data_IF_565390833487
#
_entry.id   IF_565390833487
#
_cell.length_a   1.000
_cell.length_b   1.000
_cell.length_c   1.000
_cell.angle_alpha   90.00
_cell.angle_beta   90.00
_cell.angle_gamma   90.00
#
_symmetry.space_group_name_H-M   'P 1'
#
loop_
_entity.id
_entity.type
_entity.pdbx_description
1 polymer ?
#
# COMPACT_ATOMS: atom_id res chain seq x y z
N UNK A 1 -1.43 -6.81 -2.25
CA UNK A 1 -0.59 -6.00 -3.71
C UNK A 1 -0.94 -6.30 -4.94
N UNK A 2 -1.90 -7.53 -5.42
CA UNK A 2 -1.61 -8.20 -6.40
C UNK A 2 -3.30 -7.25 -6.71
N UNK A 3 -4.08 -7.57 -6.39
CA UNK A 3 -5.28 -6.33 -6.26
C UNK A 3 -5.57 -4.82 -7.17
N UNK A 4 -4.08 -4.57 -6.23
CA UNK A 4 -3.86 -3.14 -6.82
C UNK A 4 -2.78 -2.95 -8.43
N UNK A 5 -2.41 -4.17 -8.67
CA UNK A 5 -1.88 -4.30 -10.10
C UNK A 5 -2.67 -4.26 -10.69
N UNK A 6 -3.15 -5.31 -10.46
CA UNK A 6 -4.72 -5.54 -11.80
C UNK A 6 -5.34 -4.47 -12.05
N UNK A 7 -6.03 -3.45 -11.22
CA UNK A 7 -6.21 -2.36 -11.84
C UNK A 7 -5.79 -1.48 -12.56
N UNK A 8 -4.22 -1.22 -12.29
CA UNK A 8 -3.25 -0.85 -13.32
C UNK A 8 -3.45 -1.52 -14.82
N UNK A 9 -2.80 -2.81 -14.88
CA UNK A 9 -3.49 -3.80 -15.62
C UNK A 9 -4.24 -3.23 -16.37
N UNK A 10 -5.50 -3.53 -15.87
CA UNK A 10 -6.88 -3.20 -16.21
C UNK A 10 -7.29 -1.88 -16.90
N UNK A 11 -6.29 -0.81 -17.04
CA UNK A 11 -6.39 0.39 -17.13
C UNK A 11 -5.36 0.96 -18.43
N UNK A 12 -4.09 -0.13 -18.44
CA UNK A 12 -3.16 -0.04 -19.36
C UNK A 12 -3.76 -1.23 -20.53
N UNK A 13 -4.54 -1.86 -20.35
CA UNK A 13 -5.14 -3.03 -21.30
C UNK A 13 -3.90 -4.34 -21.34
N UNK A 14 -3.10 -4.75 -21.27
CA UNK A 14 -1.98 -5.03 -21.48
C UNK A 14 -1.45 -5.46 -20.17
N UNK A 15 -0.68 -6.64 -20.35
CA UNK A 15 -0.19 -6.96 -18.85
C UNK A 15 1.65 -6.65 -19.03
N UNK A 16 1.84 -6.36 -20.37
CA UNK A 16 3.64 -6.18 -20.94
C UNK A 16 3.98 -4.65 -20.23
N UNK A 17 4.87 -4.50 -19.04
CA UNK A 17 5.52 -3.67 -18.25
C UNK A 17 6.01 -2.58 -19.41
N UNK A 18 6.49 -2.75 -20.62
CA UNK A 18 6.55 -1.63 -21.80
C UNK A 18 5.06 -1.22 -22.05
N UNK A 19 4.27 -1.68 -22.40
CA UNK A 19 3.19 -1.33 -22.76
C UNK A 19 2.46 -0.70 -21.50
N UNK A 20 2.39 -0.96 -20.60
CA UNK A 20 1.87 -0.22 -19.31
C UNK A 20 2.42 1.17 -19.04
N UNK A 21 3.78 1.46 -19.51
CA UNK A 21 4.67 2.29 -19.04
C UNK A 21 4.19 3.70 -20.46
N UNK A 22 4.13 2.72 -21.59
CA UNK A 22 3.65 3.82 -22.84
C UNK A 22 2.37 4.42 -22.47
N UNK A 23 1.23 3.71 -21.82
CA UNK A 23 -0.09 3.87 -21.29
C UNK A 23 -0.24 5.27 -20.07
N UNK A 24 1.30 5.35 -19.71
CA UNK A 24 1.18 6.16 -18.97
C UNK A 24 2.25 7.91 -19.53
N UNK A 25 2.33 7.77 -20.55
CA UNK A 25 2.64 8.85 -21.27
C UNK A 25 1.71 10.48 -21.04
N UNK A 26 1.20 10.12 -20.95
CA UNK A 26 0.05 11.44 -21.21
C UNK A 26 -0.33 11.77 -19.32
N UNK A 27 -0.34 10.99 -18.61
CA UNK A 27 -0.88 11.14 -16.97
C UNK A 27 -0.17 9.90 -16.48
N UNK A 28 1.10 9.95 -15.45
CA UNK A 28 0.62 9.02 -14.59
C UNK A 28 -0.39 8.70 -13.42
N UNK A 29 -0.20 6.84 -13.36
CA UNK A 29 -1.65 6.53 -12.90
C UNK A 29 -1.86 7.16 -11.41
N UNK A 30 -0.76 6.95 -11.02
CA UNK A 30 -0.72 7.91 -9.89
C UNK A 30 -1.40 8.92 -9.39
N UNK A 31 -1.62 10.01 -10.57
CA UNK A 31 -2.35 10.92 -10.37
C UNK A 31 -3.95 10.30 -10.79
N UNK A 32 -4.03 9.76 -11.53
CA UNK A 32 -5.69 8.78 -11.90
C UNK A 32 -6.13 8.21 -10.47
N UNK A 33 -5.47 7.20 -9.89
CA UNK A 33 -6.10 6.27 -8.73
C UNK A 33 -5.00 6.51 -7.40
N UNK A 34 -5.28 8.26 -6.65
CA UNK A 34 -4.57 8.01 -5.68
C UNK A 34 -4.82 7.18 -4.71
N UNK A 35 -5.72 6.60 -4.72
CA UNK A 35 -6.41 5.77 -3.72
C UNK A 35 -5.53 4.07 -3.72
N UNK A 36 -6.13 3.65 -5.29
CA UNK A 36 -5.31 2.44 -5.15
C UNK A 36 -3.88 1.98 -5.29
N UNK A 37 -3.17 3.50 -5.47
CA UNK A 37 -1.63 3.42 -5.10
C UNK A 37 -1.28 3.32 -3.58
N UNK A 38 -2.19 4.26 -2.35
CA UNK A 38 -1.78 3.79 -1.12
C UNK A 38 -2.21 2.43 -1.00
N UNK A 39 -2.91 1.85 -1.41
CA UNK A 39 -3.46 0.46 -1.28
C UNK A 39 -1.84 -0.10 -1.55
N UNK A 40 -1.55 -0.35 -2.81
CA UNK A 40 -0.73 -1.04 -3.08
C UNK A 40 0.97 -0.56 -2.72
N UNK A 41 0.76 0.71 -2.13
CA UNK A 41 2.04 1.34 -1.10
C UNK A 41 2.16 0.73 0.17
N UNK A 42 1.17 0.40 0.93
CA UNK A 42 1.05 0.00 2.30
C UNK A 42 1.11 -1.63 2.09
N UNK A 43 0.80 -1.96 0.97
CA UNK A 43 1.30 -3.50 0.70
C UNK A 43 2.46 -3.60 0.24
N UNK A 44 3.43 -2.63 -0.37
CA UNK A 44 4.45 -3.38 -0.47
C UNK A 44 5.23 -2.26 0.58
N UNK A 45 5.05 -1.72 1.52
CA UNK A 45 5.83 -1.28 2.58
C UNK A 45 5.39 -3.00 3.59
N UNK A 46 4.60 -3.25 3.70
CA UNK A 46 4.44 -4.45 4.11
C UNK A 46 4.84 -5.64 3.86
N UNK A 47 5.39 -5.99 2.77
CA UNK A 47 5.96 -6.82 2.07
C UNK A 47 7.94 -6.35 2.03
N UNK A 48 8.22 -5.41 2.36
CA UNK A 48 9.69 -5.40 2.28
C UNK A 48 10.15 -5.55 3.69
N UNK A 49 9.14 -5.80 5.04
CA UNK A 49 9.89 -6.30 6.07
C UNK A 49 10.73 -4.94 6.68
N UNK A 50 9.92 -3.88 6.50
CA UNK A 50 11.15 -2.62 6.89
C UNK A 50 9.84 -2.21 8.20
N UNK A 51 10.55 -1.38 9.49
CA UNK A 51 9.52 -0.54 9.90
C UNK A 51 8.74 0.08 9.03
N UNK A 52 7.22 0.28 9.32
CA UNK A 52 6.67 0.22 10.71
C UNK A 52 6.39 -1.77 10.75
N UNK A 53 6.21 -2.05 10.14
CA UNK A 53 5.98 -3.50 9.27
C UNK A 53 7.13 -4.62 9.73
N UNK A 54 7.86 -4.42 10.68
CA UNK A 54 9.18 -4.98 10.44
C UNK A 54 8.75 -6.46 11.06
N UNK A 55 7.99 -7.47 10.84
CA UNK A 55 7.33 -9.04 11.37
C UNK A 55 8.63 -10.00 11.80
N UNK A 56 10.07 -9.80 10.80
CA UNK A 56 10.99 -11.10 11.16
C UNK A 56 11.69 -10.00 11.89
N UNK A 57 12.02 -9.03 12.50
CA UNK A 57 12.63 -8.40 13.43
C UNK A 57 12.26 -8.18 14.51
N UNK A 58 11.29 -8.70 15.58
CA UNK A 58 10.22 -8.26 16.50
C UNK A 58 10.75 -9.68 17.66
N UNK A 59 11.76 -8.68 18.23
CA UNK A 59 11.83 -9.93 19.78
C UNK A 59 10.92 -9.77 20.75
N UNK A 60 9.48 -9.88 20.47
CA UNK A 60 8.45 -9.39 21.23
C UNK A 60 7.86 -11.41 21.03
N UNK A 61 7.99 -11.84 20.01
CA UNK A 61 6.87 -12.91 19.66
C UNK A 61 8.21 -14.12 18.60
N UNK A 62 9.33 -13.57 18.33
CA UNK A 62 9.80 -14.94 17.75
C UNK A 62 11.59 -14.68 17.79
N UNK A 63 11.94 -15.29 18.78
CA UNK A 63 13.41 -14.66 18.62
C UNK A 63 13.80 -14.70 17.13
N UNK A 64 14.66 -13.94 17.06
CA UNK A 64 14.80 -13.51 15.50
C UNK A 64 15.60 -14.08 14.75
N UNK A 65 14.98 -15.02 14.02
CA UNK A 65 15.40 -16.53 13.27
C UNK A 65 17.05 -16.15 12.69
N UNK A 66 16.86 -15.79 11.72
CA UNK A 66 18.14 -15.31 10.59
C UNK A 66 19.26 -14.55 11.41
N UNK A 67 18.92 -13.89 12.07
CA UNK A 67 19.72 -12.53 12.89
C UNK A 67 20.69 -13.61 14.26
N UNK A 68 19.82 -14.93 14.88
CA UNK A 68 20.63 -16.14 15.75
C UNK A 68 21.00 -16.66 15.42
N UNK A 69 20.72 -17.01 14.18
CA UNK A 69 20.81 -18.67 13.62
C UNK A 69 22.52 -18.61 12.58
N UNK A 70 22.59 -17.42 11.89
CA UNK A 70 23.41 -16.72 10.89
C UNK A 70 24.54 -16.40 11.66
N UNK A 71 26.03 -16.11 10.86
CA UNK A 71 27.38 -15.58 11.12
C UNK A 71 27.74 -15.28 9.99
N UNK A 72 28.63 -14.24 10.04
CA UNK A 72 29.62 -14.37 9.18
C UNK A 72 28.99 -13.78 7.62
N UNK A 73 29.49 -14.07 6.79
CA UNK A 73 28.88 -14.23 5.05
C UNK A 73 27.72 -13.96 4.87
N UNK A 74 27.26 -15.36 5.46
CA UNK A 74 25.54 -15.98 5.14
C UNK A 74 24.76 -14.77 6.11
N UNK A 75 24.94 -14.25 7.14
CA UNK A 75 24.30 -12.98 7.65
C UNK A 75 24.34 -11.57 6.96
N UNK A 76 25.22 -11.61 6.22
CA UNK A 76 25.28 -10.53 5.47
C UNK A 76 24.92 -10.96 3.88
N UNK A 77 24.15 -11.64 3.60
CA UNK A 77 23.52 -12.16 2.30
C UNK A 77 21.84 -11.94 2.55
N UNK A 78 21.61 -12.03 3.67
CA UNK A 78 20.19 -12.05 4.13
C UNK A 78 19.88 -10.15 3.61
N UNK A 79 21.11 -9.43 4.39
CA UNK A 79 20.67 -8.19 4.30
C UNK A 79 20.96 -7.60 2.91
N UNK A 80 21.61 -8.01 1.64
CA UNK A 80 21.73 -7.74 0.34
C UNK A 80 19.95 -8.19 -0.09
N UNK A 81 19.88 -9.68 0.89
CA UNK A 81 18.61 -9.62 -0.31
C UNK A 81 17.35 -9.11 0.37
N UNK A 82 17.34 -8.23 1.60
CA UNK A 82 16.20 -7.40 1.68
C UNK A 82 16.85 -5.85 1.32
N UNK A 83 17.68 -5.55 0.73
CA UNK A 83 18.12 -4.20 -0.22
C UNK A 83 17.39 -4.37 -1.26
N UNK A 84 17.96 -5.66 -1.64
CA UNK A 84 17.38 -5.83 -3.49
C UNK A 84 15.90 -6.22 -3.52
N UNK A 85 15.72 -6.40 -2.44
CA UNK A 85 13.55 -6.50 -2.31
C UNK A 85 13.47 -5.18 -2.13
N UNK A 86 14.01 -4.46 -1.50
CA UNK A 86 13.46 -3.09 -1.36
C UNK A 86 13.68 -1.93 -2.72
N UNK A 87 14.82 -2.47 -3.31
CA UNK A 87 14.99 -1.96 -4.71
C UNK A 87 13.71 -2.14 -5.78
N UNK A 88 13.85 -3.81 -6.06
CA UNK A 88 12.42 -4.46 -6.76
C UNK A 88 11.38 -3.63 -6.71
N UNK A 89 10.74 -3.98 -5.34
CA UNK A 89 9.62 -3.12 -5.10
C UNK A 89 9.80 -1.77 -5.25
N UNK A 90 10.32 -0.90 -5.02
CA UNK A 90 10.33 0.36 -5.89
C UNK A 90 10.86 0.73 -7.06
N UNK A 91 11.35 -0.42 -7.92
CA UNK A 91 11.36 -0.47 -9.34
C UNK A 91 9.91 -0.91 -9.84
N UNK A 92 8.94 -1.66 -8.96
CA UNK A 92 7.46 -1.95 -9.74
C UNK A 92 6.90 -0.87 -9.18
N UNK A 93 7.02 -0.20 -8.52
CA UNK A 93 5.94 1.27 -7.95
C UNK A 93 6.82 1.99 -9.57
N UNK A 94 7.68 2.17 -9.34
CA UNK A 94 8.17 3.11 -10.36
C UNK A 94 7.85 2.95 -11.98
N UNK A 95 7.40 1.49 -12.51
CA UNK A 95 6.96 1.11 -13.65
C UNK A 95 5.72 0.93 -13.62
N UNK A 96 4.76 0.63 -12.74
CA UNK A 96 3.34 0.52 -12.56
C UNK A 96 2.72 2.17 -12.53
N UNK A 97 3.26 3.10 -11.61
CA UNK A 97 2.68 4.08 -11.51
C UNK A 97 2.86 5.63 -11.44
N UNK A 98 4.63 5.62 -11.91
CA UNK A 98 4.96 6.51 -11.80
C UNK A 98 5.30 6.47 -13.14
N UNK A 99 5.02 6.38 -14.39
CA UNK A 99 5.70 6.14 -15.65
C UNK A 99 7.12 5.69 -16.20
N UNK A 100 7.55 4.96 -15.00
CA UNK A 100 8.61 4.13 -15.63
C UNK A 100 9.78 5.32 -16.05
N UNK A 101 10.26 5.17 -17.39
CA UNK A 101 11.71 5.96 -17.67
C UNK A 101 11.39 6.74 -18.56
N UNK A 102 10.15 7.35 -18.44
CA UNK A 102 9.12 8.73 -19.38
C UNK A 102 9.96 9.58 -18.33
N UNK A 103 10.62 10.77 -19.02
CA UNK A 103 10.34 11.62 -18.23
C UNK A 103 11.53 13.00 -19.64
N UNK A 104 11.40 14.16 -19.58
CA UNK A 104 12.03 15.56 -19.95
C UNK A 104 13.71 15.25 -20.24
N UNK A 105 14.23 15.67 -21.41
CA UNK A 105 15.47 15.84 -21.41
C UNK A 105 16.84 15.23 -21.51
N UNK A 106 16.38 14.04 -20.16
CA UNK A 106 17.71 13.47 -19.92
C UNK A 106 17.43 11.71 -20.42
N UNK A 107 19.03 10.98 -20.01
CA UNK A 107 17.96 9.74 -20.39
C UNK A 107 17.46 8.90 -19.60
N UNK A 108 16.37 7.94 -20.61
CA UNK A 108 15.31 7.24 -20.40
C UNK A 108 15.73 6.21 -18.65
N UNK A 109 17.43 5.64 -19.06
CA UNK A 109 17.67 4.60 -17.71
C UNK A 109 17.59 5.70 -16.30
N UNK A 110 18.30 6.70 -16.38
CA UNK A 110 18.32 8.22 -15.50
C UNK A 110 17.40 8.06 -15.01
N UNK A 111 16.17 8.53 -15.83
CA UNK A 111 14.87 8.63 -15.15
C UNK A 111 13.90 7.43 -13.81
N UNK A 112 14.16 6.59 -15.01
CA UNK A 112 14.09 5.06 -13.90
C UNK A 112 14.49 4.87 -12.63
N UNK A 113 16.13 5.19 -12.49
CA UNK A 113 16.83 5.07 -11.62
C UNK A 113 16.50 6.19 -10.56
N UNK A 114 16.00 7.49 -11.02
CA UNK A 114 15.92 9.02 -10.30
C UNK A 114 13.95 8.41 -9.15
N UNK A 115 13.90 7.92 -10.13
CA UNK A 115 12.35 7.48 -9.11
C UNK A 115 12.02 6.63 -8.50
N UNK A 116 12.85 5.56 -8.99
CA UNK A 116 13.40 4.43 -8.27
C UNK A 116 13.60 4.68 -6.09
N UNK A 117 14.61 5.26 -6.87
CA UNK A 117 16.06 5.85 -5.39
C UNK A 117 14.86 6.40 -4.87
N UNK A 118 13.80 7.83 -5.56
CA UNK A 118 12.80 8.67 -4.67
C UNK A 118 11.96 7.98 -4.06
N UNK A 119 11.54 6.75 -4.94
CA UNK A 119 11.07 5.92 -3.75
C UNK A 119 11.31 5.04 -2.60
N UNK A 120 12.56 4.62 -2.37
CA UNK A 120 13.40 3.98 -1.83
C UNK A 120 13.36 4.98 -0.48
N UNK A 121 13.96 6.56 -1.06
CA UNK A 121 14.08 7.93 0.16
C UNK A 121 12.51 7.76 0.36
N UNK A 122 11.02 7.93 0.15
CA UNK A 122 10.16 7.51 0.74
C UNK A 122 9.78 6.66 1.52
N UNK A 123 10.09 5.05 1.19
CA UNK A 123 10.35 4.07 2.06
C UNK A 123 10.84 4.42 3.27
N UNK A 124 12.37 5.11 3.09
CA UNK A 124 13.48 5.51 4.21
C UNK A 124 12.75 6.13 5.30
N UNK A 125 12.16 7.42 4.64
CA UNK A 125 11.25 8.64 5.35
C UNK A 125 10.09 7.94 6.10
N UNK A 126 9.18 6.85 5.47
CA UNK A 126 8.04 6.47 6.12
C UNK A 126 8.71 5.34 7.35
N UNK A 127 9.72 5.02 7.25
CA UNK A 127 10.05 4.08 8.49
C UNK A 127 11.02 4.89 9.61
N UNK A 128 11.60 6.16 9.33
CA UNK A 128 11.85 6.97 10.31
C UNK A 128 10.60 7.45 11.33
N UNK A 129 9.74 7.68 10.62
CA UNK A 129 8.23 8.40 10.87
C UNK A 129 7.32 8.04 11.90
N UNK A 130 7.37 6.79 11.73
CA UNK A 130 5.89 6.09 12.13
C UNK A 130 6.78 5.02 13.09
N UNK A 131 5.64 4.65 14.16
CA UNK A 131 5.68 3.78 15.74
C UNK A 131 5.67 2.29 14.47
N UNK A 132 6.06 1.81 14.93
CA UNK A 132 6.00 -0.03 14.37
C UNK A 132 4.75 -0.41 14.61
N UNK A 133 4.23 -1.07 14.28
CA UNK A 133 2.66 -1.59 14.48
C UNK A 133 2.56 -3.38 14.77
N UNK A 134 1.62 -3.63 15.22
CA UNK A 134 1.45 -5.05 15.85
C UNK A 134 0.53 -5.69 14.99
N UNK A 135 1.39 -6.91 15.05
CA UNK A 135 0.97 -7.54 13.80
C UNK A 135 -0.85 -8.12 13.27
N UNK A 136 -1.39 -7.89 14.99
CA UNK A 136 -2.53 -7.89 14.77
C UNK A 136 -3.76 -7.50 14.54
N UNK A 137 -2.95 -5.70 14.86
CA UNK A 137 -3.47 -4.71 14.05
C UNK A 137 -3.02 -4.90 12.54
N UNK A 138 -2.47 -4.80 12.02
CA UNK A 138 -1.91 -4.69 10.43
C UNK A 138 -3.28 -6.18 9.76
N UNK A 139 -3.07 -6.94 10.53
CA UNK A 139 -3.59 -8.10 9.70
C UNK A 139 -5.31 -7.78 9.78
N UNK A 140 -5.93 -7.39 10.88
CA UNK A 140 -6.85 -6.97 10.72
C UNK A 140 -7.63 -5.61 10.18
N UNK A 141 -6.40 -5.01 9.60
CA UNK A 141 -6.42 -3.49 8.77
C UNK A 141 -6.24 -4.40 7.32
N UNK A 142 -5.55 -5.34 6.99
CA UNK A 142 -5.26 -5.71 5.90
C UNK A 142 -6.68 -6.65 5.07
N UNK A 143 -7.49 -7.09 6.21
CA UNK A 143 -8.75 -8.21 5.91
C UNK A 143 -9.74 -7.43 6.09
N UNK A 144 -10.04 -6.30 7.23
CA UNK A 144 -11.27 -5.88 7.47
C UNK A 144 -10.97 -4.23 6.33
N UNK A 145 -10.33 -3.87 5.77
CA UNK A 145 -10.17 -2.63 5.31
C UNK A 145 -9.52 -2.23 3.91
N UNK A 146 -8.12 -3.08 3.68
CA UNK A 146 -7.39 -2.86 2.42
C UNK A 146 -7.95 -3.55 1.54
N UNK A 147 -8.41 -5.10 1.53
CA UNK A 147 -9.14 -5.89 0.98
C UNK A 147 -9.98 -5.26 -0.22
N UNK A 148 -11.29 -5.21 1.38
CA UNK A 148 -12.23 -4.54 0.42
C UNK A 148 -12.34 -3.32 -0.12
N UNK A 149 -11.27 -2.31 0.27
CA UNK A 149 -10.94 -1.37 -0.16
C UNK A 149 -10.49 -1.40 -2.09
N UNK A 150 -9.65 -2.41 -2.42
CA UNK A 150 -8.89 -3.07 -3.40
C UNK A 150 -9.96 -3.57 -4.17
N UNK A 151 -10.92 -4.29 -3.46
CA UNK A 151 -11.57 -4.90 -4.69
C UNK A 151 -12.99 -3.74 -4.86
N UNK A 152 -13.41 -3.04 -4.50
CA UNK A 152 -14.32 -1.99 -4.50
C UNK A 152 -13.67 -0.82 -5.73
N UNK A 153 -12.16 -0.59 -5.21
CA UNK A 153 -11.55 0.17 -6.69
C UNK A 153 -11.32 -0.40 -7.39
N UNK A 154 -11.23 -2.04 -7.81
CA UNK A 154 -11.07 -2.60 -9.03
C UNK A 154 -12.44 -2.65 -9.77
N UNK A 155 -13.56 -3.10 -9.37
CA UNK A 155 -14.81 -3.11 -10.05
C UNK A 155 -15.14 -1.66 -10.61
N UNK A 156 -14.50 -0.74 -9.63
CA UNK A 156 -15.03 0.94 -9.91
C UNK A 156 -14.06 1.13 -11.25
N UNK A 157 -12.73 0.93 -11.49
CA UNK A 157 -12.07 1.14 -12.73
C UNK A 157 -12.37 -0.18 -13.78
N UNK A 158 -12.58 -0.95 -13.47
CA UNK A 158 -13.06 -1.81 -14.93
C UNK A 158 -14.30 -1.31 -15.44
N UNK A 159 -15.51 -0.94 -14.40
CA UNK A 159 -16.97 -0.42 -14.73
C UNK A 159 -16.22 1.20 -15.75
N UNK A 160 -15.58 2.09 -15.28
CA UNK A 160 -15.27 3.60 -16.13
C UNK A 160 -14.30 3.05 -17.17
N UNK A 161 -13.57 1.97 -17.36
CA UNK A 161 -12.93 1.90 -18.68
C UNK A 161 -13.93 1.15 -19.77
N UNK A 162 -14.85 0.59 -19.05
CA UNK A 162 -15.72 -0.19 -20.14
C UNK A 162 -16.64 1.03 -20.60
N UNK A 163 -16.85 1.98 -19.83
CA UNK A 163 -17.58 2.88 -20.36
C UNK A 163 -16.82 4.21 -21.39
N UNK A 164 -15.92 3.74 -22.29
CA UNK A 164 -15.14 4.25 -23.49
C UNK A 164 -14.95 5.37 -23.47
N UNK A 165 -14.68 6.23 -22.21
CA UNK A 165 -15.02 7.66 -22.05
C UNK A 165 -13.38 7.94 -22.71
N UNK A 166 -13.55 9.42 -23.52
CA UNK A 166 -12.16 10.03 -23.88
C UNK A 166 -11.30 9.95 -22.79
N UNK A 167 -10.08 10.26 -23.45
CA UNK A 167 -8.85 10.62 -22.44
C UNK A 167 -9.26 11.42 -21.05
N UNK A 168 -9.24 12.75 -21.14
CA UNK A 168 -9.47 13.77 -20.21
C UNK A 168 -10.73 12.95 -18.92
N UNK A 169 -12.17 12.86 -19.80
CA UNK A 169 -13.05 12.62 -19.11
C UNK A 169 -12.81 11.58 -18.11
N UNK A 170 -12.39 10.43 -19.08
CA UNK A 170 -12.09 9.13 -18.07
C UNK A 170 -11.00 9.38 -16.75
N UNK A 171 -9.93 9.80 -16.97
CA UNK A 171 -9.09 10.29 -16.20
C UNK A 171 -9.73 10.88 -15.01
N UNK A 172 -10.35 12.43 -15.44
CA UNK A 172 -11.37 12.58 -14.01
C UNK A 172 -12.03 12.30 -13.36
N UNK A 173 -12.91 10.91 -14.50
CA UNK A 173 -14.11 9.84 -13.96
C UNK A 173 -13.35 8.70 -12.70
N UNK A 174 -12.14 8.11 -13.38
CA UNK A 174 -11.23 7.79 -12.25
C UNK A 174 -10.48 8.19 -11.10
N UNK A 175 -10.37 9.44 -10.95
CA UNK A 175 -9.53 10.45 -9.76
C UNK A 175 -11.18 10.93 -8.60
N UNK A 176 -12.02 10.60 -9.74
CA UNK A 176 -13.59 11.03 -8.71
C UNK A 176 -13.51 9.82 -8.28
N UNK A 177 -13.84 9.01 -8.65
CA UNK A 177 -14.62 8.11 -8.75
C UNK A 177 -13.71 6.98 -7.48
N UNK A 178 -12.12 7.51 -7.36
CA UNK A 178 -11.53 6.82 -6.22
C UNK A 178 -11.37 7.34 -5.28
N UNK A 179 -10.85 8.89 -5.55
CA UNK A 179 -11.57 9.90 -4.24
C UNK A 179 -12.85 9.35 -3.40
N UNK A 180 -13.66 9.63 -4.26
CA UNK A 180 -14.74 8.94 -3.35
C UNK A 180 -14.87 7.51 -2.90
N UNK A 181 -14.44 6.54 -3.59
CA UNK A 181 -13.84 5.19 -2.71
C UNK A 181 -13.44 4.90 -1.26
N UNK A 182 -12.71 6.07 -1.50
CA UNK A 182 -11.37 6.16 -0.71
C UNK A 182 -11.65 7.04 0.85
N UNK A 183 -12.58 7.92 0.34
CA UNK A 183 -13.07 8.51 1.10
C UNK A 183 -14.31 7.97 1.95
N UNK A 184 -15.19 7.33 0.92
CA UNK A 184 -16.07 6.25 2.23
C UNK A 184 -16.00 5.28 2.59
N UNK A 185 -14.66 4.67 2.50
CA UNK A 185 -14.00 4.19 3.35
C UNK A 185 -13.45 4.31 4.30
N UNK A 186 -12.62 5.48 4.33
CA UNK A 186 -12.41 6.17 5.75
C UNK A 186 -12.96 6.02 6.31
N UNK A 187 -13.92 7.27 6.02
CA UNK A 187 -15.53 7.44 7.14
C UNK A 187 -16.02 6.05 7.45
N UNK A 188 -16.22 5.22 6.67
CA UNK A 188 -16.97 3.49 7.46
C UNK A 188 -15.89 3.41 8.38
N UNK A 189 -14.44 3.01 8.19
CA UNK A 189 -13.94 2.67 8.98
C UNK A 189 -13.81 3.80 10.29
N UNK A 190 -13.92 5.44 10.04
CA UNK A 190 -13.80 5.72 10.88
C UNK A 190 -15.02 5.99 12.47
N UNK A 191 -16.39 5.34 11.15
CA UNK A 191 -17.34 4.84 11.93
C UNK A 191 -17.38 3.71 13.02
N UNK A 192 -17.29 2.98 12.24
CA UNK A 192 -16.64 1.26 12.70
C UNK A 192 -15.74 1.58 14.04
N UNK A 193 -14.95 2.55 13.90
CA UNK A 193 -14.00 2.01 14.78
C UNK A 193 -14.77 2.99 16.56
N UNK A 194 -15.17 4.06 15.79
CA UNK A 194 -15.97 4.74 17.01
C UNK A 194 -17.21 3.66 18.09
N UNK A 195 -17.85 3.07 16.75
CA UNK A 195 -18.57 2.47 17.34
C UNK A 195 -18.19 1.21 18.31
N UNK A 196 -17.14 0.57 17.69
CA UNK A 196 -16.58 -0.31 18.45
C UNK A 196 -15.80 0.23 19.79
N UNK A 197 -15.47 1.33 19.73
CA UNK A 197 -15.11 2.29 21.40
C UNK A 197 -16.30 2.58 22.44
N UNK A 198 -17.60 2.68 21.71
CA UNK A 198 -18.53 3.49 22.55
C UNK A 198 -19.40 1.38 22.80
N UNK A 199 -18.59 0.48 22.42
CA UNK A 199 -19.42 -0.54 22.71
C UNK A 199 -18.51 -1.07 24.09
N UNK A 200 -17.50 -0.61 23.78
CA UNK A 200 -16.22 -1.28 24.98
C UNK A 200 -16.54 -0.24 25.91
N UNK A 201 -16.87 0.60 26.03
CA UNK A 201 -16.82 1.94 27.00
C UNK A 201 -18.64 1.82 27.82
N UNK A 202 -19.32 1.33 27.18
CA UNK A 202 -20.54 1.28 27.56
C UNK A 202 -20.52 -0.60 28.31
N UNK A 203 -19.71 -1.66 27.76
CA UNK A 203 -19.44 -2.86 28.60
C UNK A 203 -18.57 -2.52 30.24
N UNK A 204 -17.65 -1.95 30.47
CA UNK A 204 -16.96 -1.25 30.84
C UNK A 204 -17.41 -0.66 31.85
N UNK A 205 -18.52 0.16 31.61
CA UNK A 205 -19.67 1.24 32.40
C UNK A 205 -20.70 -0.09 33.12
N UNK A 206 -21.04 -1.13 32.09
CA UNK A 206 -21.88 -2.09 32.59
C UNK A 206 -21.26 -2.78 33.79
N UNK A 207 -20.25 -3.12 33.85
CA UNK A 207 -19.08 -4.01 34.59
C UNK A 207 -19.38 -3.06 35.82
N UNK A 208 -18.84 -1.93 35.75
CA UNK A 208 -18.73 -0.88 36.65
C UNK A 208 -20.01 -0.78 37.73
N UNK A 209 -21.29 -0.69 37.07
CA UNK A 209 -22.76 -0.73 37.71
C UNK A 209 -22.59 -2.25 38.27
N UNK A 210 -22.57 -3.36 37.70
CA UNK A 210 -22.94 -4.45 38.22
C UNK A 210 -21.93 -4.49 39.85
N UNK A 211 -20.68 -4.19 39.65
CA UNK A 211 -19.97 -4.13 40.34
C UNK A 211 -20.55 -3.29 41.89
N UNK A 212 -20.67 -1.89 41.55
CA UNK A 212 -21.32 -1.10 42.11
C UNK A 212 -22.64 -2.02 43.04
N UNK A 213 -23.81 -2.46 42.70
CA UNK A 213 -24.71 -3.23 43.05
C UNK A 213 -24.45 -4.24 43.68
N UNK A 214 -22.87 -4.88 43.93
CA UNK A 214 -22.98 -6.13 44.63
C UNK A 214 -22.01 -6.05 45.64
N UNK A 215 -22.16 -4.76 46.76
CA UNK A 215 -21.39 -4.44 47.25
C UNK A 215 -22.66 -3.65 48.54
#
# INVERSE_FOLDING_TARGET
>A
MALSMLAVVLLAGSMSTVRIVEAQARLPFILMLPGVFLVHFICAAAESNRGPFDLPEAESELVAGFFTEYSGMKFGLFFVAEYINLFAISAIITTLWLGGWQGPLLPSWFWFFAKSFAVIFVFMWVRFTLPRFRIDHLLSFAWKFLLPLALTNLFVVGLVVKLGLGFWPQAAALLVTNVAVTVGALYLGGWALRRAQQRAVEERMAQWRAWQQSR
#
